data_IF_541862974331
#
_entry.id   IF_541862974331
#
_cell.length_a   1.000
_cell.length_b   1.000
_cell.length_c   1.000
_cell.angle_alpha   90.00
_cell.angle_beta   90.00
_cell.angle_gamma   90.00
#
_symmetry.space_group_name_H-M   'P 1'
#
loop_
_entity.id
_entity.type
_entity.pdbx_description
1 polymer ?
#
# COMPACT_ATOMS: atom_id res chain seq x y z
N UNK A 1 26.77 2.16 32.58
CA UNK A 1 25.45 2.08 32.24
C UNK A 1 24.90 2.98 31.91
N UNK A 2 24.64 2.75 30.62
CA UNK A 2 23.76 4.15 29.61
C UNK A 2 22.17 3.38 29.53
N UNK A 3 21.49 3.74 30.07
CA UNK A 3 20.23 3.81 30.00
C UNK A 3 19.80 4.46 28.52
N UNK A 4 19.27 4.07 27.48
CA UNK A 4 18.78 4.79 26.60
C UNK A 4 17.49 4.60 25.91
N UNK A 5 16.20 4.81 26.62
CA UNK A 5 15.07 4.74 25.71
C UNK A 5 14.46 3.37 24.76
N UNK A 6 14.32 2.95 25.82
CA UNK A 6 13.03 1.90 25.09
C UNK A 6 11.76 3.08 24.39
N UNK A 7 12.30 3.29 23.12
CA UNK A 7 11.58 4.03 22.07
C UNK A 7 10.45 2.72 22.28
N UNK A 8 9.39 3.06 22.71
CA UNK A 8 8.62 1.83 22.15
C UNK A 8 8.33 1.88 20.98
N UNK A 9 8.59 0.97 20.05
CA UNK A 9 8.04 1.23 18.80
C UNK A 9 6.35 0.36 18.56
N UNK A 10 5.66 1.54 18.78
CA UNK A 10 4.14 0.72 18.59
C UNK A 10 3.96 -0.07 18.53
N UNK A 11 3.25 -1.39 19.56
CA UNK A 11 2.58 -2.40 19.09
C UNK A 11 1.97 -2.31 17.81
N UNK A 12 2.59 -3.32 17.01
CA UNK A 12 1.81 -3.60 15.38
C UNK A 12 0.28 -3.85 16.12
N UNK A 13 -0.81 -3.13 15.25
CA UNK A 13 -2.08 -3.80 15.88
C UNK A 13 -2.41 -5.26 15.35
N UNK A 14 -1.83 -5.96 14.24
CA UNK A 14 -1.63 -7.57 14.47
C UNK A 14 -0.69 -7.76 15.49
N UNK A 15 -1.25 -8.21 16.81
CA UNK A 15 -0.17 -8.05 17.68
C UNK A 15 0.17 -9.77 18.00
N UNK A 16 1.31 -10.14 18.43
CA UNK A 16 1.78 -11.72 18.14
C UNK A 16 1.67 -12.04 19.70
N UNK A 17 0.66 -11.73 20.44
CA UNK A 17 0.24 -12.29 21.63
C UNK A 17 -0.22 -13.43 21.89
N UNK A 18 0.63 -14.65 22.70
CA UNK A 18 -0.01 -15.83 22.29
C UNK A 18 0.43 -16.44 21.56
N UNK A 19 0.89 -16.66 20.24
CA UNK A 19 1.37 -17.09 19.23
C UNK A 19 2.95 -17.96 19.87
N UNK A 20 2.57 -19.10 19.91
CA UNK A 20 4.11 -20.13 20.32
C UNK A 20 4.83 -20.75 19.18
N UNK A 21 3.88 -21.07 17.96
CA UNK A 21 4.50 -22.03 17.41
C UNK A 21 5.37 -21.19 15.82
N UNK A 22 6.61 -21.62 15.47
CA UNK A 22 7.61 -20.80 14.71
C UNK A 22 6.89 -20.70 13.42
N UNK A 23 6.06 -21.45 12.54
CA UNK A 23 6.10 -20.95 11.56
C UNK A 23 4.61 -20.07 11.59
N UNK A 24 3.69 -20.07 12.68
CA UNK A 24 2.66 -18.88 12.81
C UNK A 24 3.23 -17.73 13.67
N UNK A 25 4.72 -17.42 14.02
CA UNK A 25 5.36 -16.06 14.39
C UNK A 25 6.29 -15.76 12.93
N UNK A 26 5.92 -16.62 12.05
CA UNK A 26 7.06 -16.17 11.19
C UNK A 26 5.88 -15.90 9.84
N UNK A 27 4.45 -16.16 9.82
CA UNK A 27 3.63 -15.77 9.11
C UNK A 27 2.89 -14.28 9.73
N UNK A 28 3.22 -13.84 11.04
CA UNK A 28 2.90 -12.59 11.64
C UNK A 28 4.13 -11.70 11.52
N UNK A 29 4.86 -12.23 11.56
CA UNK A 29 6.56 -11.29 10.81
C UNK A 29 6.24 -10.38 9.56
N UNK A 30 5.71 -11.50 8.27
CA UNK A 30 5.45 -11.04 6.85
C UNK A 30 4.40 -10.10 7.19
N UNK A 31 3.13 -10.65 7.98
CA UNK A 31 1.92 -9.56 8.14
C UNK A 31 2.40 -8.27 8.35
N UNK A 32 3.14 -8.09 9.67
CA UNK A 32 3.44 -6.85 9.98
C UNK A 32 4.61 -5.98 9.37
N UNK A 33 5.02 -6.95 8.22
CA UNK A 33 5.78 -6.22 7.06
C UNK A 33 5.28 -5.87 5.70
N UNK A 34 3.57 -5.97 5.81
CA UNK A 34 3.11 -5.96 4.73
C UNK A 34 2.91 -7.24 3.57
N UNK A 35 3.45 -8.51 3.79
CA UNK A 35 2.81 -9.19 2.67
C UNK A 35 1.66 -10.16 3.41
N UNK A 36 0.66 -9.34 3.04
CA UNK A 36 -0.65 -10.66 3.65
C UNK A 36 -0.65 -11.69 2.30
N UNK A 37 0.20 -12.14 1.40
CA UNK A 37 0.38 -13.69 0.59
C UNK A 37 0.76 -14.59 2.16
N UNK A 38 1.41 -14.25 2.98
CA UNK A 38 1.18 -15.26 4.47
C UNK A 38 -0.26 -15.65 4.69
N UNK A 39 -1.34 -15.15 4.19
CA UNK A 39 -2.51 -15.42 4.83
C UNK A 39 -2.96 -17.20 4.14
N UNK A 40 -3.06 -17.02 2.80
CA UNK A 40 -3.24 -18.12 2.34
C UNK A 40 -2.70 -19.13 2.99
N UNK A 41 -1.31 -19.69 3.79
CA UNK A 41 -0.72 -20.51 4.22
C UNK A 41 -0.98 -20.70 6.00
N UNK A 42 -1.60 -19.72 6.15
CA UNK A 42 -2.15 -19.66 7.54
C UNK A 42 -3.06 -20.29 7.19
N UNK A 43 -4.63 -19.78 6.62
CA UNK A 43 -5.98 -20.34 6.33
C UNK A 43 -6.15 -21.96 6.15
N UNK A 44 -4.70 -22.53 5.70
CA UNK A 44 -4.69 -24.12 5.53
C UNK A 44 -4.65 -23.87 6.79
N UNK A 45 -4.01 -24.04 7.55
CA UNK A 45 -3.25 -24.35 8.90
C UNK A 45 -4.17 -24.88 9.93
N UNK A 46 -4.80 -23.54 9.99
CA UNK A 46 -6.18 -22.98 10.49
C UNK A 46 -7.51 -24.17 10.80
N UNK A 47 -7.63 -24.56 9.67
CA UNK A 47 -8.40 -26.03 9.61
C UNK A 47 -8.36 -26.89 10.40
N UNK A 48 -6.85 -26.90 10.73
CA UNK A 48 -7.01 -28.60 11.62
C UNK A 48 -7.49 -28.36 13.47
N UNK A 49 -7.41 -28.99 14.07
CA UNK A 49 -7.59 -29.36 15.36
C UNK A 49 -6.82 -29.32 16.03
N UNK A 50 -5.65 -28.28 16.24
CA UNK A 50 -4.01 -28.55 17.13
C UNK A 50 -3.87 -27.49 17.40
N UNK A 51 -3.30 -26.60 18.58
CA UNK A 51 -2.88 -26.02 18.79
C UNK A 51 -1.85 -24.82 17.97
N UNK A 52 -1.32 -24.93 16.97
CA UNK A 52 -1.03 -24.69 15.69
C UNK A 52 -2.67 -23.98 14.76
N UNK A 53 -3.13 -24.63 14.85
CA UNK A 53 -4.37 -24.61 14.26
C UNK A 53 -5.43 -23.42 14.93
N UNK A 54 -5.44 -23.78 16.20
CA UNK A 54 -5.86 -22.45 17.36
C UNK A 54 -4.98 -21.21 17.05
N UNK A 55 -3.60 -20.64 16.86
CA UNK A 55 -3.16 -19.93 16.61
C UNK A 55 -3.24 -19.38 15.24
N UNK A 56 -3.21 -20.07 14.65
CA UNK A 56 -3.34 -19.87 13.45
C UNK A 56 -5.07 -18.90 13.24
N UNK A 57 -6.05 -19.33 13.70
CA UNK A 57 -7.44 -18.93 13.81
C UNK A 57 -6.79 -17.46 14.43
N UNK A 58 -6.96 -17.30 15.39
CA UNK A 58 -6.37 -16.04 16.30
C UNK A 58 -5.22 -15.35 15.26
N UNK A 59 -4.09 -15.51 14.95
CA UNK A 59 -3.78 -14.64 14.03
C UNK A 59 -4.64 -13.72 12.94
N UNK A 60 -5.57 -14.60 12.25
CA UNK A 60 -6.17 -14.31 10.90
C UNK A 60 -7.31 -13.49 11.64
N UNK A 61 -8.17 -13.83 12.48
CA UNK A 61 -8.65 -13.20 12.99
C UNK A 61 -8.11 -11.23 13.68
N UNK A 62 -7.32 -10.99 14.01
CA UNK A 62 -6.02 -10.25 14.29
C UNK A 62 -5.80 -9.41 12.98
N UNK A 63 -5.62 -10.11 11.98
CA UNK A 63 -5.68 -9.87 10.05
C UNK A 63 -6.93 -9.37 9.68
N UNK A 64 -7.31 -10.15 10.06
CA UNK A 64 -9.21 -9.48 9.36
C UNK A 64 -9.33 -7.77 10.18
N UNK A 65 -9.72 -7.82 11.82
CA UNK A 65 -9.65 -6.77 12.31
C UNK A 65 -9.23 -5.74 12.11
N UNK A 66 -7.65 -5.97 12.15
CA UNK A 66 -6.70 -4.99 11.77
C UNK A 66 -6.56 -4.27 10.20
N UNK A 67 -7.71 -4.47 9.17
CA UNK A 67 -7.89 -4.23 7.91
C UNK A 67 -9.31 -3.91 7.97
N UNK A 68 -10.19 -4.06 8.78
CA UNK A 68 -11.37 -3.34 9.00
C UNK A 68 -11.28 -2.32 9.74
N UNK A 69 -10.41 -2.12 10.77
CA UNK A 69 -10.21 -0.98 11.31
C UNK A 69 -9.21 0.03 10.17
N UNK A 70 -8.36 0.08 9.56
CA UNK A 70 -8.11 0.93 8.65
C UNK A 70 -9.47 1.46 7.24
N UNK A 71 -10.09 0.45 7.07
CA UNK A 71 -11.11 0.99 6.61
C UNK A 71 -11.91 2.00 6.91
N UNK A 72 -12.33 1.52 8.14
CA UNK A 72 -12.98 2.65 9.02
C UNK A 72 -12.31 3.95 9.34
N UNK A 73 -10.62 4.23 9.54
CA UNK A 73 -10.21 5.41 9.37
C UNK A 73 -9.81 5.95 8.23
N UNK A 74 -10.42 5.30 7.04
CA UNK A 74 -10.65 5.83 5.41
C UNK A 74 -11.35 7.32 5.43
N UNK A 75 -11.12 8.41 5.15
CA UNK A 75 -12.20 9.07 4.69
C UNK A 75 -13.05 9.16 3.51
N UNK A 76 -14.01 9.01 3.24
CA UNK A 76 -14.87 8.77 2.07
C UNK A 76 -15.60 9.95 2.05
N UNK A 77 -16.14 10.61 1.16
CA UNK A 77 -15.44 9.77 -0.06
C UNK A 77 -14.04 10.29 -0.45
N UNK A 78 -13.31 9.50 -1.28
CA UNK A 78 -12.25 9.73 -1.77
C UNK A 78 -11.59 10.88 -2.57
N UNK A 79 -11.39 12.09 -2.15
CA UNK A 79 -11.21 13.08 -3.17
C UNK A 79 -9.94 13.78 -3.25
N UNK A 80 -8.96 13.02 -2.46
CA UNK A 80 -7.01 13.18 -3.15
C UNK A 80 -6.56 12.30 -3.71
N UNK A 81 -5.49 12.23 -4.20
CA UNK A 81 -4.99 11.18 -4.80
C UNK A 81 -3.65 10.70 -3.41
N UNK A 82 -3.98 10.96 -2.13
CA UNK A 82 -3.04 9.98 -1.04
C UNK A 82 -4.22 9.30 -0.75
N UNK A 83 -5.28 9.82 -0.57
CA UNK A 83 -6.25 8.71 0.08
C UNK A 83 -6.76 7.79 -0.98
N UNK A 84 -6.17 8.09 -1.82
CA UNK A 84 -6.77 7.33 -3.48
C UNK A 84 -6.06 6.02 -2.91
N UNK A 85 -4.22 6.27 -3.16
CA UNK A 85 -3.39 5.62 -2.70
C UNK A 85 -3.67 4.18 -1.76
N UNK A 86 -3.65 5.23 -0.76
CA UNK A 86 -3.92 4.28 0.30
C UNK A 86 -5.51 3.51 0.66
N UNK A 87 -6.08 3.96 0.28
CA UNK A 87 -7.37 3.03 -0.12
C UNK A 87 -7.24 2.11 -1.30
N UNK A 88 -6.27 1.75 -2.11
CA UNK A 88 -5.75 1.11 -3.51
C UNK A 88 -4.73 0.16 -2.66
N UNK A 89 -4.27 0.17 -1.93
CA UNK A 89 -3.50 -0.65 -1.03
C UNK A 89 -3.99 -1.71 -0.29
N UNK A 90 -4.77 -0.62 0.46
CA UNK A 90 -5.90 -1.52 1.31
C UNK A 90 -6.56 -2.56 0.91
N UNK A 91 -7.39 -2.22 -0.53
CA UNK A 91 -8.27 -3.24 -1.05
C UNK A 91 -7.09 -4.25 -1.88
N UNK A 92 -5.94 -4.26 -2.15
CA UNK A 92 -5.04 -4.96 -2.84
C UNK A 92 -5.04 -5.81 -1.56
N UNK A 93 -4.41 -5.64 -0.34
CA UNK A 93 -4.37 -6.64 1.10
C UNK A 93 -5.34 -7.22 1.29
N UNK A 94 -6.71 -6.43 1.33
CA UNK A 94 -7.95 -7.65 1.43
C UNK A 94 -7.73 -8.32 0.30
N UNK A 95 -7.92 -8.22 -0.63
CA UNK A 95 -8.20 -8.80 -1.98
C UNK A 95 -6.49 -10.47 -1.68
N UNK A 96 -5.68 -9.81 -1.89
CA UNK A 96 -4.50 -10.76 -1.59
C UNK A 96 -4.73 -11.83 -0.57
N UNK A 97 -5.01 -11.20 0.82
CA UNK A 97 -5.31 -11.99 1.81
C UNK A 97 -6.85 -13.15 1.89
N UNK A 98 -7.50 -13.35 0.59
CA UNK A 98 -8.43 -14.20 1.00
C UNK A 98 -9.35 -14.12 2.44
N UNK A 99 -9.54 -13.39 2.39
CA UNK A 99 -10.58 -13.35 4.38
C UNK A 99 -12.44 -13.41 3.55
N UNK A 100 -12.44 -13.69 3.68
CA UNK A 100 -14.34 -13.95 3.04
C UNK A 100 -15.11 -12.79 3.54
N UNK A 101 -14.71 -12.53 5.21
CA UNK A 101 -15.74 -12.04 5.81
C UNK A 101 -15.07 -9.93 4.86
N UNK A 102 -13.86 -10.20 4.53
CA UNK A 102 -13.29 -8.93 4.20
C UNK A 102 -14.16 -8.29 2.43
N UNK A 103 -14.79 -9.59 2.20
CA UNK A 103 -15.62 -9.27 0.78
C UNK A 103 -16.18 -8.52 0.23
N UNK A 104 -16.96 -7.93 1.12
CA UNK A 104 -18.18 -6.67 1.25
C UNK A 104 -17.47 -5.54 1.34
N UNK A 105 -16.48 -5.36 2.55
CA UNK A 105 -15.76 -3.71 3.01
C UNK A 105 -14.39 -3.99 1.13
N UNK A 106 -13.79 -4.83 0.97
CA UNK A 106 -13.35 -4.73 -0.34
C UNK A 106 -14.00 -4.53 -1.68
N UNK A 107 -15.62 -4.35 -1.95
CA UNK A 107 -16.39 -3.91 -2.72
C UNK A 107 -16.84 -2.82 -2.25
N UNK A 108 -17.08 -2.32 -1.18
CA UNK A 108 -17.21 -0.73 -0.97
C UNK A 108 -15.71 0.42 -1.56
N UNK A 109 -14.83 -0.34 -0.93
CA UNK A 109 -13.48 0.13 -1.37
C UNK A 109 -13.48 0.18 -2.80
N UNK A 110 -13.86 -0.82 -3.24
CA UNK A 110 -13.39 -0.81 -5.28
C UNK A 110 -14.22 0.45 -5.61
N UNK A 111 -15.78 0.40 -5.03
CA UNK A 111 -16.87 1.18 -5.42
C UNK A 111 -16.77 2.85 -5.58
N UNK A 112 -15.81 2.86 -3.77
CA UNK A 112 -15.21 4.39 -3.35
C UNK A 112 -14.22 5.09 -4.52
N UNK A 113 -13.40 3.76 -4.11
CA UNK A 113 -12.11 4.03 -5.97
C UNK A 113 -12.65 4.43 -7.33
N UNK A 114 -13.88 3.82 -7.68
CA UNK A 114 -14.20 4.16 -9.55
C UNK A 114 -14.86 5.46 -9.02
N UNK A 115 -15.30 6.22 -8.16
CA UNK A 115 -15.90 7.02 -7.77
C UNK A 115 -15.26 8.20 -7.94
N UNK A 116 -14.11 8.01 -7.21
CA UNK A 116 -13.14 9.25 -7.08
C UNK A 116 -12.31 8.85 -8.17
N UNK A 117 -12.39 8.24 -9.24
CA UNK A 117 -11.90 8.35 -10.59
C UNK A 117 -12.83 9.34 -11.17
N UNK A 118 -13.84 9.82 -10.99
CA UNK A 118 -14.80 10.48 -11.57
C UNK A 118 -14.67 12.21 -10.47
N UNK A 119 -13.92 12.02 -10.04
CA UNK A 119 -13.73 13.12 -8.58
C UNK A 119 -13.24 14.40 -10.09
N UNK A 120 -13.09 15.22 -10.20
CA UNK A 120 -12.63 16.49 -11.07
C UNK A 120 -10.62 16.83 -10.79
N UNK A 121 -9.95 16.03 -11.76
CA UNK A 121 -8.74 16.28 -11.36
C UNK A 121 -8.39 15.24 -10.91
N UNK A 122 -8.93 14.47 -10.02
CA UNK A 122 -8.18 12.88 -9.91
C UNK A 122 -7.89 11.93 -10.84
N UNK A 123 -8.71 12.14 -12.32
CA UNK A 123 -7.89 10.85 -13.13
C UNK A 123 -7.19 11.53 -14.11
N UNK A 124 -6.75 13.11 -13.43
CA UNK A 124 -5.50 13.58 -14.18
C UNK A 124 -4.16 13.30 -13.34
N UNK A 125 -4.58 13.20 -12.39
CA UNK A 125 -3.39 13.15 -11.14
C UNK A 125 -2.76 11.25 -11.28
N UNK A 126 -4.11 10.72 -11.56
CA UNK A 126 -3.28 9.32 -11.86
C UNK A 126 -3.04 8.93 -13.07
N UNK A 127 -3.05 9.78 -14.57
CA UNK A 127 -2.45 9.86 -15.43
C UNK A 127 -1.10 10.16 -15.16
N UNK A 128 -0.93 11.49 -14.46
CA UNK A 128 0.57 12.15 -14.56
C UNK A 128 1.29 11.09 -13.60
N UNK A 129 0.91 10.87 -12.46
CA UNK A 129 1.63 9.71 -11.20
C UNK A 129 2.32 8.58 -12.60
N UNK A 130 1.43 8.02 -13.14
CA UNK A 130 2.08 7.04 -14.10
C UNK A 130 2.77 7.25 -14.81
N UNK A 131 2.87 8.62 -15.68
CA UNK A 131 4.22 8.51 -16.64
C UNK A 131 4.97 9.32 -15.71
N UNK A 132 4.97 10.02 -14.25
CA UNK A 132 6.16 10.14 -13.45
C UNK A 132 6.97 8.92 -13.64
N UNK A 133 6.29 8.06 -12.89
CA UNK A 133 6.99 6.99 -12.41
C UNK A 133 7.71 6.14 -13.89
N UNK A 134 7.19 5.99 -14.85
CA UNK A 134 7.78 5.53 -16.28
C UNK A 134 8.95 6.22 -16.33
N UNK A 135 8.78 7.75 -16.46
CA UNK A 135 10.20 8.20 -16.38
C UNK A 135 11.50 8.50 -15.85
N UNK A 136 10.31 8.35 -14.40
CA UNK A 136 11.78 7.56 -13.20
C UNK A 136 12.53 6.76 -13.56
N UNK A 137 11.91 5.59 -13.74
CA UNK A 137 12.63 4.33 -14.54
C UNK A 137 13.25 4.79 -15.96
N UNK A 138 13.07 5.05 -16.82
CA UNK A 138 13.75 5.42 -17.77
C UNK A 138 15.11 6.72 -17.53
N UNK A 139 15.17 7.45 -16.76
CA UNK A 139 16.08 8.53 -16.11
C UNK A 139 16.91 7.48 -15.50
N UNK A 140 16.24 6.27 -14.87
CA UNK A 140 18.00 5.26 -14.25
C UNK A 140 18.18 4.70 -14.99
N UNK A 141 17.94 4.78 -16.16
CA UNK A 141 18.72 3.61 -17.14
C UNK A 141 19.55 3.76 -17.44
N UNK A 142 20.70 3.19 -17.43
CA UNK A 142 22.14 3.22 -18.31
C UNK A 142 21.97 3.72 -19.37
N UNK A 143 21.41 3.92 -20.60
CA UNK A 143 21.43 4.32 -21.91
C UNK A 143 21.21 5.69 -21.73
N UNK A 144 22.10 6.39 -22.73
CA UNK A 144 21.92 7.57 -22.68
C UNK A 144 20.52 8.46 -23.41
N UNK A 145 20.06 7.74 -24.16
CA UNK A 145 19.00 7.99 -24.49
C UNK A 145 17.79 7.85 -24.02
N UNK A 146 17.29 6.82 -23.21
CA UNK A 146 16.19 6.57 -22.59
C UNK A 146 16.41 7.88 -21.32
N UNK A 147 17.88 8.63 -21.07
CA UNK A 147 17.56 9.48 -20.20
C UNK A 147 17.43 10.90 -20.64
N UNK A 148 17.62 11.07 -22.01
CA UNK A 148 17.30 12.40 -22.57
C UNK A 148 15.96 12.13 -23.16
N UNK A 149 15.33 10.89 -23.13
CA UNK A 149 13.71 10.93 -23.45
C UNK A 149 12.97 11.41 -22.08
N UNK A 150 13.31 10.66 -20.86
CA UNK A 150 13.03 10.87 -19.48
C UNK A 150 13.17 12.97 -19.70
N UNK A 151 13.63 12.90 -19.96
CA UNK A 151 14.13 14.59 -19.38
C UNK A 151 13.12 15.59 -20.45
N UNK A 152 12.79 15.38 -21.85
CA UNK A 152 11.62 15.67 -22.33
C UNK A 152 10.55 15.36 -21.64
N UNK A 153 10.17 13.95 -21.73
CA UNK A 153 9.05 13.45 -20.63
C UNK A 153 8.98 14.06 -19.79
N UNK A 154 9.39 14.11 -18.28
CA UNK A 154 9.48 15.49 -17.51
C UNK A 154 8.88 16.89 -17.65
N UNK A 155 9.63 17.36 -18.99
CA UNK A 155 9.13 18.77 -19.52
C UNK A 155 7.45 18.75 -19.87
N UNK A 156 6.99 17.57 -20.66
CA UNK A 156 5.82 17.52 -21.22
C UNK A 156 4.91 17.15 -19.46
N UNK A 157 5.59 16.15 -19.20
CA UNK A 157 4.60 15.95 -18.13
C UNK A 157 4.16 17.28 -17.16
N UNK A 158 5.02 18.44 -16.50
CA UNK A 158 4.73 19.75 -16.05
C UNK A 158 3.95 20.43 -16.84
N UNK A 159 4.15 20.78 -18.10
CA UNK A 159 3.20 21.15 -18.76
C UNK A 159 1.74 21.00 -19.45
N UNK A 160 1.99 19.97 -19.16
CA UNK A 160 0.64 18.91 -19.44
C UNK A 160 -0.24 19.25 -18.33
N UNK A 161 0.61 18.64 -17.18
CA UNK A 161 -0.31 18.36 -15.70
C UNK A 161 0.40 19.56 -14.35
N UNK A 162 -0.24 20.66 -14.76
CA UNK A 162 1.01 21.71 -14.11
C UNK A 162 0.28 21.55 -12.54
N UNK A 163 -1.25 21.35 -12.82
CA UNK A 163 -2.13 21.48 -11.64
C UNK A 163 -1.83 20.29 -10.80
N UNK A 164 -1.13 19.12 -10.82
CA UNK A 164 -1.15 17.58 -10.01
C UNK A 164 0.47 17.82 -9.42
N UNK A 165 0.24 17.15 -8.46
CA UNK A 165 1.33 16.79 -7.17
C UNK A 165 2.38 16.39 -8.44
N UNK A 166 2.44 15.28 -9.43
CA UNK A 166 3.37 14.90 -9.80
C UNK A 166 3.91 15.76 -11.06
N UNK A 167 3.31 16.76 -11.99
CA UNK A 167 3.22 17.38 -12.75
C UNK A 167 4.44 18.92 -11.62
N UNK A 168 4.26 19.04 -10.91
CA UNK A 168 4.82 19.81 -9.83
C UNK A 168 6.27 19.15 -9.19
N UNK A 169 6.34 17.98 -9.58
CA UNK A 169 7.52 17.15 -8.95
C UNK A 169 8.20 16.65 -10.29
N UNK A 170 7.39 17.02 -11.34
CA UNK A 170 8.28 16.74 -12.79
C UNK A 170 9.14 18.04 -12.84
N UNK A 171 8.61 19.16 -12.45
CA UNK A 171 9.43 20.47 -12.78
C UNK A 171 10.93 20.54 -11.50
N UNK A 172 10.61 20.15 -10.06
CA UNK A 172 11.26 19.78 -9.34
C UNK A 172 12.53 19.11 -9.58
N UNK A 173 12.15 17.83 -10.19
CA UNK A 173 13.08 17.18 -10.91
C UNK A 173 14.19 17.70 -11.59
N UNK A 174 13.48 18.53 -12.86
CA UNK A 174 13.88 19.30 -14.10
C UNK A 174 14.79 19.93 -13.47
N UNK A 175 14.76 20.93 -12.50
CA UNK A 175 15.75 21.92 -11.18
C UNK A 175 17.42 20.96 -11.14
N UNK A 176 16.84 19.78 -10.51
CA UNK A 176 17.96 19.14 -9.79
C UNK A 176 19.12 18.40 -10.91
N UNK A 177 18.54 18.55 -12.26
CA UNK A 177 19.12 17.84 -13.75
C UNK A 177 20.07 19.07 -13.72
N UNK A 178 19.92 20.38 -13.44
CA UNK A 178 20.11 21.60 -13.95
C UNK A 178 21.33 22.08 -13.49
N UNK A 179 21.75 21.70 -12.35
CA UNK A 179 22.76 21.93 -10.87
C UNK A 179 23.53 21.07 -11.18
#
# INVERSE_FOLDING_TARGET
MLSASEESFGEHPISNEGLTDPDVIRAWWYLVTGNYGAVAPLARVSRGRNETAEQAQLLLGRVEEHLLERKEALTLPIENIIDFGLAQSLADHMEVSGIPNLRDARRELAQALRDAQRVSGMADELRARNAFFQLQEMAASRRTRDRMEAGEGFEQLASTFPETVWGARAVKRLELQRR
#
